data_IF_635042749322
#
_entry.id   IF_635042749322
#
_cell.length_a   1.000
_cell.length_b   1.000
_cell.length_c   1.000
_cell.angle_alpha   90.00
_cell.angle_beta   90.00
_cell.angle_gamma   90.00
#
_symmetry.space_group_name_H-M   'P 1'
#
loop_
_entity.id
_entity.type
_entity.pdbx_description
1 polymer ?
#
# COMPACT_ATOMS: atom_id res chain seq x y z
N UNK A 1 22.63 -5.01 -13.00
CA UNK A 1 22.44 -5.13 -11.45
C UNK A 1 24.74 -5.40 -11.78
N UNK A 2 25.18 -4.21 -11.10
CA UNK A 2 26.82 -3.88 -10.99
C UNK A 2 27.53 -4.96 -9.94
N UNK A 3 27.12 -5.30 -8.79
CA UNK A 3 27.45 -6.25 -7.70
C UNK A 3 26.88 -7.77 -8.35
N UNK A 4 27.45 -8.55 -7.61
CA UNK A 4 27.25 -10.33 -7.46
C UNK A 4 26.51 -9.90 -6.10
N UNK A 5 25.62 -10.92 -6.09
CA UNK A 5 23.96 -11.07 -4.99
C UNK A 5 24.24 -12.74 -4.93
N UNK A 6 22.98 -12.91 -4.12
CA UNK A 6 23.35 -14.58 -3.89
C UNK A 6 22.69 -15.16 -5.30
N UNK A 7 21.42 -14.21 -5.60
CA UNK A 7 20.81 -14.69 -7.08
C UNK A 7 21.70 -14.17 -8.34
N UNK A 8 22.63 -13.61 -8.60
CA UNK A 8 22.74 -13.47 -9.39
C UNK A 8 24.51 -13.18 -9.99
N UNK A 9 25.32 -13.36 -10.88
CA UNK A 9 27.01 -13.00 -10.56
C UNK A 9 26.96 -12.08 -11.62
N UNK A 10 27.64 -11.27 -11.26
CA UNK A 10 27.95 -10.05 -12.42
C UNK A 10 29.38 -10.64 -13.27
N UNK A 11 29.24 -10.69 -14.56
CA UNK A 11 29.64 -11.25 -15.52
C UNK A 11 30.75 -9.58 -16.04
N UNK A 12 30.56 -8.79 -15.65
CA UNK A 12 30.69 -7.12 -16.14
C UNK A 12 32.05 -7.07 -15.52
N UNK A 13 33.24 -6.40 -16.06
CA UNK A 13 34.65 -5.95 -15.63
C UNK A 13 34.42 -4.54 -14.91
N UNK A 14 34.33 -4.38 -13.53
CA UNK A 14 33.44 -3.36 -12.89
C UNK A 14 34.85 -1.70 -13.35
N UNK A 15 34.44 -1.22 -14.06
CA UNK A 15 35.14 0.04 -14.24
C UNK A 15 34.72 0.47 -13.03
N UNK A 16 35.68 1.03 -12.15
CA UNK A 16 35.30 1.48 -10.92
C UNK A 16 34.98 2.96 -10.69
N UNK A 17 33.64 3.24 -10.98
CA UNK A 17 33.05 4.47 -11.14
C UNK A 17 31.83 4.86 -9.63
N UNK A 18 32.42 5.96 -9.23
CA UNK A 18 30.92 6.25 -8.13
C UNK A 18 29.63 5.94 -8.22
N UNK A 19 29.16 5.68 -9.33
CA UNK A 19 27.69 5.53 -9.98
C UNK A 19 27.74 3.83 -9.28
N UNK A 20 28.39 3.04 -8.85
CA UNK A 20 28.60 1.76 -8.88
C UNK A 20 28.63 1.90 -6.85
N UNK A 21 28.34 2.17 -6.47
CA UNK A 21 28.65 2.60 -4.89
C UNK A 21 27.61 1.93 -3.81
N UNK A 22 27.70 1.50 -2.87
CA UNK A 22 26.99 0.85 -2.02
C UNK A 22 26.40 1.85 -0.55
N UNK A 23 24.98 2.39 -1.72
CA UNK A 23 25.12 3.62 -0.49
C UNK A 23 23.73 2.84 0.77
N UNK A 24 24.71 3.18 2.09
CA UNK A 24 23.72 2.80 3.09
C UNK A 24 22.03 3.89 3.54
N UNK A 25 21.07 3.58 3.29
CA UNK A 25 19.79 4.58 3.45
C UNK A 25 19.21 4.22 4.90
N UNK A 26 18.67 5.39 5.60
CA UNK A 26 18.57 5.66 6.88
C UNK A 26 16.67 5.47 6.57
N UNK A 27 16.06 4.54 6.69
CA UNK A 27 14.58 4.59 6.29
C UNK A 27 13.64 5.46 7.51
N UNK A 28 14.25 5.26 8.56
CA UNK A 28 13.14 5.95 9.53
C UNK A 28 14.26 6.37 10.76
N UNK A 29 14.82 8.02 11.33
CA UNK A 29 15.45 8.01 12.35
C UNK A 29 15.14 7.29 13.22
N UNK A 30 16.30 7.39 14.70
CA UNK A 30 16.00 6.93 15.92
C UNK A 30 14.87 7.14 16.55
N UNK A 31 13.99 7.30 17.26
CA UNK A 31 12.99 7.82 18.22
C UNK A 31 13.60 8.26 19.60
N UNK A 32 13.75 9.40 19.99
CA UNK A 32 14.46 9.78 21.23
C UNK A 32 13.30 9.22 22.29
N UNK A 33 13.23 8.63 23.80
CA UNK A 33 12.37 9.01 24.45
C UNK A 33 11.89 10.21 24.94
N UNK A 34 10.42 10.07 24.79
CA UNK A 34 9.79 11.24 25.10
C UNK A 34 8.67 11.23 26.29
N UNK A 35 9.31 12.02 27.10
CA UNK A 35 8.06 12.40 28.36
C UNK A 35 6.83 12.74 28.24
N UNK A 36 6.27 13.29 26.75
CA UNK A 36 5.06 13.80 26.45
C UNK A 36 4.66 13.66 24.91
N UNK A 37 4.00 13.35 24.40
CA UNK A 37 3.37 12.89 23.23
C UNK A 37 2.90 14.66 22.53
N UNK A 38 3.82 15.56 22.14
CA UNK A 38 3.30 17.12 21.56
C UNK A 38 2.83 16.22 20.02
N UNK A 39 1.79 17.34 18.90
CA UNK A 39 1.36 17.17 17.75
C UNK A 39 2.53 16.76 17.02
N UNK A 40 3.09 17.35 16.81
CA UNK A 40 4.62 17.59 15.91
C UNK A 40 5.33 16.60 15.87
N UNK A 41 4.99 15.67 16.98
CA UNK A 41 5.64 13.95 17.30
C UNK A 41 4.83 13.11 16.88
N UNK A 42 3.76 13.42 16.68
CA UNK A 42 2.58 12.20 16.93
C UNK A 42 2.64 11.16 16.23
N UNK A 43 2.83 11.88 14.66
CA UNK A 43 2.87 10.88 13.36
C UNK A 43 4.07 9.92 13.18
N UNK A 44 5.57 10.60 14.32
CA UNK A 44 6.28 9.39 13.86
C UNK A 44 6.67 8.68 15.28
N UNK A 45 5.89 8.83 16.24
CA UNK A 45 5.39 8.23 17.45
C UNK A 45 4.88 6.97 16.75
N UNK A 46 3.78 7.51 16.51
CA UNK A 46 2.69 6.77 15.84
C UNK A 46 2.95 5.58 14.72
N UNK A 47 4.14 6.32 13.72
CA UNK A 47 4.45 5.83 12.63
C UNK A 47 5.67 4.78 12.92
N UNK A 48 6.41 5.07 14.34
CA UNK A 48 7.05 3.87 14.83
C UNK A 48 6.22 2.55 15.13
N UNK A 49 5.06 3.07 15.98
CA UNK A 49 4.45 1.76 16.48
C UNK A 49 3.87 1.10 15.59
N UNK A 50 3.72 1.83 14.21
CA UNK A 50 3.34 1.24 12.68
C UNK A 50 4.37 0.34 12.52
N UNK A 51 5.07 0.65 12.19
CA UNK A 51 6.55 -0.32 11.77
C UNK A 51 6.54 -1.44 12.94
N UNK A 52 6.59 -1.32 14.13
CA UNK A 52 6.43 -2.64 14.92
C UNK A 52 5.70 -3.40 14.85
N UNK A 53 4.08 -3.16 14.23
CA UNK A 53 2.81 -3.87 13.74
C UNK A 53 3.42 -4.75 12.61
N UNK A 54 3.76 -4.08 11.55
CA UNK A 54 4.22 -4.50 10.54
C UNK A 54 5.72 -5.91 10.77
N UNK A 55 6.62 -5.40 11.64
CA UNK A 55 7.41 -6.38 12.02
C UNK A 55 7.12 -7.50 12.34
N UNK A 56 5.64 -7.57 13.21
CA UNK A 56 4.94 -8.92 14.00
C UNK A 56 3.89 -9.21 12.74
N UNK A 57 3.66 -8.83 11.71
CA UNK A 57 1.96 -8.69 10.85
C UNK A 57 1.82 -10.45 9.86
N UNK A 58 2.86 -10.60 10.07
CA UNK A 58 2.75 -12.86 10.00
C UNK A 58 2.13 -12.81 11.09
N UNK A 59 2.16 -12.99 11.98
CA UNK A 59 2.13 -13.68 13.17
C UNK A 59 0.69 -13.41 13.82
N UNK A 60 0.43 -12.26 13.48
CA UNK A 60 -0.74 -11.84 14.08
C UNK A 60 -1.82 -12.14 13.84
N UNK A 61 -3.69 -12.27 14.36
CA UNK A 61 -4.63 -13.08 14.16
C UNK A 61 -5.47 -11.46 12.70
N UNK A 62 -6.24 -12.21 12.30
CA UNK A 62 -6.60 -11.37 11.14
C UNK A 62 -7.35 -10.26 11.64
N UNK A 63 -8.31 -10.32 13.31
CA UNK A 63 -8.56 -9.13 13.63
C UNK A 63 -8.28 -7.94 13.52
N UNK A 64 -6.45 -7.63 14.10
CA UNK A 64 -6.32 -6.72 14.50
C UNK A 64 -5.87 -5.95 13.22
N UNK A 65 -5.52 -6.65 11.93
CA UNK A 65 -5.55 -6.44 10.29
C UNK A 65 -6.68 -5.72 9.53
N UNK A 66 -8.09 -6.37 10.32
CA UNK A 66 -9.56 -5.61 9.73
C UNK A 66 -9.51 -4.24 10.53
N UNK A 67 -9.36 -4.30 11.72
CA UNK A 67 -9.54 -2.98 12.58
C UNK A 67 -8.98 -2.12 12.30
N UNK A 68 -7.34 -2.00 11.65
CA UNK A 68 -6.44 -1.24 11.06
C UNK A 68 -6.50 -0.62 10.05
N UNK A 69 -7.47 -1.48 8.88
CA UNK A 69 -8.15 -0.83 7.85
C UNK A 69 -8.90 -0.17 7.80
N UNK A 70 -10.06 -0.66 8.69
CA UNK A 70 -11.30 0.14 9.28
C UNK A 70 -10.60 1.82 9.94
N UNK A 71 -9.60 1.86 10.44
CA UNK A 71 -9.59 2.72 10.97
C UNK A 71 -8.35 3.59 9.67
N UNK A 72 -7.66 2.94 8.59
CA UNK A 72 -7.51 3.55 7.63
C UNK A 72 -8.24 4.11 6.81
N UNK A 73 -9.54 3.87 6.49
CA UNK A 73 -10.85 3.67 6.09
C UNK A 73 -11.33 5.41 6.50
N UNK A 74 -11.08 5.42 7.76
CA UNK A 74 -11.48 6.82 8.52
C UNK A 74 -11.04 7.42 8.48
N UNK A 75 -9.53 7.55 9.08
CA UNK A 75 -8.14 8.58 8.87
C UNK A 75 -8.33 9.17 7.27
N UNK A 76 -8.70 8.65 6.21
CA UNK A 76 -8.60 8.88 4.80
C UNK A 76 -9.50 10.00 4.63
N UNK A 77 -10.92 9.84 5.38
CA UNK A 77 -11.70 11.17 5.45
C UNK A 77 -12.76 11.19 3.89
N UNK A 78 -12.57 10.17 3.51
CA UNK A 78 -13.06 9.91 1.91
C UNK A 78 -13.24 8.55 1.66
N UNK A 79 -14.62 8.22 1.05
CA UNK A 79 -15.28 7.30 0.71
C UNK A 79 -14.77 6.20 -0.25
N UNK A 80 -13.90 6.93 -1.26
CA UNK A 80 -13.35 6.79 -2.26
C UNK A 80 -13.84 5.62 -3.65
N UNK A 81 -15.24 5.87 -3.70
CA UNK A 81 -15.94 4.99 -4.79
C UNK A 81 -16.14 5.47 -5.68
N UNK A 82 -15.58 6.62 -6.45
CA UNK A 82 -15.02 6.79 -7.21
C UNK A 82 -13.70 6.15 -8.14
N UNK A 83 -13.05 5.52 -7.22
CA UNK A 83 -12.19 4.91 -7.64
C UNK A 83 -12.46 3.33 -7.51
N UNK A 84 -13.78 3.05 -7.42
CA UNK A 84 -14.02 1.76 -7.50
C UNK A 84 -13.48 0.78 -8.48
N UNK A 85 -14.10 1.39 -9.54
CA UNK A 85 -13.99 0.81 -11.44
C UNK A 85 -12.95 1.68 -12.14
N UNK A 86 -11.37 2.26 -11.23
CA UNK A 86 -10.40 3.19 -11.58
C UNK A 86 -9.52 2.10 -12.80
N UNK A 87 -9.44 1.09 -12.70
CA UNK A 87 -8.38 0.25 -13.38
C UNK A 87 -9.23 -0.38 -14.48
N UNK A 88 -10.49 -0.59 -14.34
CA UNK A 88 -11.28 -1.17 -16.03
C UNK A 88 -11.54 -0.33 -16.89
N UNK A 89 -10.35 1.26 -16.82
CA UNK A 89 -10.34 2.04 -17.86
C UNK A 89 -9.10 1.56 -18.71
N UNK A 90 -8.13 1.07 -18.46
CA UNK A 90 -7.09 0.45 -18.89
C UNK A 90 -6.92 -0.13 -20.26
N UNK A 91 -8.44 -0.85 -20.50
CA UNK A 91 -8.91 -1.42 -21.63
C UNK A 91 -9.53 -1.05 -22.95
N UNK A 92 -10.60 0.25 -22.39
CA UNK A 92 -11.41 1.09 -23.57
C UNK A 92 -11.07 2.61 -23.49
N UNK A 93 -10.35 2.80 -25.01
CA UNK A 93 -10.44 4.37 -25.13
C UNK A 93 -12.34 4.41 -25.42
N UNK A 94 -12.88 4.78 -24.16
CA UNK A 94 -14.22 5.01 -24.13
C UNK A 94 -14.18 6.32 -23.23
N UNK A 95 -14.43 7.61 -23.35
CA UNK A 95 -14.38 8.99 -22.83
C UNK A 95 -16.23 8.54 -22.55
N UNK A 96 -16.43 8.09 -21.58
CA UNK A 96 -17.97 7.90 -20.43
C UNK A 96 -17.49 8.38 -19.33
N UNK A 97 -17.37 9.96 -19.22
CA UNK A 97 -17.44 10.30 -17.62
C UNK A 97 -18.84 9.80 -16.38
N UNK A 98 -18.26 8.76 -16.14
CA UNK A 98 -19.06 8.48 -15.44
C UNK A 98 -19.51 9.48 -14.03
N UNK A 99 -20.35 9.70 -14.93
CA UNK A 99 -21.43 10.68 -13.24
C UNK A 99 -21.78 9.71 -12.13
N UNK A 100 -20.54 9.60 -11.31
CA UNK A 100 -20.78 8.98 -10.22
C UNK A 100 -22.10 10.29 -9.74
N UNK A 101 -22.69 9.80 -9.16
CA UNK A 101 -23.60 10.67 -8.30
C UNK A 101 -23.57 10.43 -6.69
N UNK A 102 -22.43 11.71 -6.76
CA UNK A 102 -22.23 11.58 -4.97
C UNK A 102 -22.78 11.96 -4.33
N UNK A 103 -23.98 10.63 -3.82
CA UNK A 103 -25.47 11.20 -2.78
C UNK A 103 -24.31 11.36 -1.36
N UNK A 104 -24.91 12.85 -1.32
CA UNK A 104 -23.99 13.78 0.12
C UNK A 104 -24.89 13.40 1.09
N UNK A 105 -24.56 12.20 1.33
CA UNK A 105 -25.03 11.43 2.41
C UNK A 105 -24.36 11.61 3.88
N UNK A 106 -25.41 11.71 4.84
CA UNK A 106 -24.49 12.39 6.17
C UNK A 106 -23.36 11.18 6.69
N UNK A 107 -22.91 10.22 6.29
CA UNK A 107 -22.24 9.50 5.98
C UNK A 107 -20.62 9.94 5.74
N UNK A 108 -20.73 11.17 4.75
CA UNK A 108 -19.27 12.00 4.27
C UNK A 108 -18.91 13.07 5.53
N UNK A 109 -20.17 13.79 6.09
CA UNK A 109 -19.85 14.41 7.22
C UNK A 109 -19.12 13.82 8.77
N UNK A 110 -19.55 12.05 8.68
CA UNK A 110 -18.80 11.32 9.62
C UNK A 110 -17.31 11.31 9.61
N UNK A 111 -17.31 11.03 8.23
CA UNK A 111 -15.78 10.62 7.72
C UNK A 111 -14.94 11.90 7.75
N UNK A 112 -15.17 12.73 7.26
CA UNK A 112 -14.71 14.46 7.49
C UNK A 112 -13.98 14.32 9.28
N UNK A 113 -15.34 14.15 9.88
CA UNK A 113 -14.60 14.51 11.48
C UNK A 113 -13.51 13.18 11.80
N UNK A 114 -13.39 12.43 11.03
CA UNK A 114 -12.56 11.11 11.61
C UNK A 114 -11.56 11.57 10.73
N UNK A 115 -11.08 12.41 9.91
CA UNK A 115 -9.77 12.72 8.92
C UNK A 115 -8.39 13.01 9.73
N UNK A 116 -7.77 12.39 9.66
CA UNK A 116 -6.44 12.39 10.33
C UNK A 116 -5.35 13.18 9.46
N UNK A 117 -4.63 14.03 9.74
CA UNK A 117 -3.29 14.59 9.09
C UNK A 117 -2.15 13.08 8.73
N UNK A 118 -2.11 12.73 7.32
CA UNK A 118 -0.80 11.32 7.43
C UNK A 118 0.26 12.27 6.46
N UNK A 119 1.39 12.38 7.31
CA UNK A 119 2.34 12.85 6.67
C UNK A 119 3.39 11.68 6.25
N UNK A 120 4.62 11.70 5.71
CA UNK A 120 5.12 10.86 5.11
C UNK A 120 5.33 9.94 6.03
N UNK A 121 5.84 9.86 7.08
CA UNK A 121 6.22 9.04 8.11
C UNK A 121 5.00 8.29 9.16
N UNK A 122 4.41 8.34 8.63
CA UNK A 122 3.12 7.76 9.09
C UNK A 122 2.40 7.43 8.28
N UNK A 123 2.53 7.33 6.75
CA UNK A 123 2.01 6.87 5.76
C UNK A 123 2.92 5.47 4.93
N UNK A 124 4.05 5.66 5.02
CA UNK A 124 5.20 4.62 4.60
C UNK A 124 4.65 3.12 4.96
N UNK A 125 4.21 3.10 6.48
CA UNK A 125 4.37 1.68 7.30
C UNK A 125 2.62 1.69 6.98
N UNK A 126 1.70 2.27 6.65
CA UNK A 126 0.64 1.62 6.47
C UNK A 126 0.35 1.22 5.29
N UNK A 127 1.09 1.72 4.17
CA UNK A 127 1.16 0.81 2.32
C UNK A 127 1.59 -0.21 3.14
N UNK A 128 2.17 -0.36 3.62
CA UNK A 128 3.54 -1.59 4.02
C UNK A 128 2.39 -2.44 4.92
N UNK A 129 1.42 -2.17 5.44
CA UNK A 129 0.38 -3.28 6.46
C UNK A 129 -0.45 -3.57 5.41
N UNK A 130 -1.04 -2.39 4.76
CA UNK A 130 -2.25 -2.71 3.56
C UNK A 130 -1.44 -3.60 2.56
N UNK A 131 -0.30 -3.65 2.28
CA UNK A 131 0.09 -4.59 0.98
C UNK A 131 0.36 -5.62 1.69
N UNK A 132 0.62 -6.16 2.95
CA UNK A 132 0.58 -7.38 3.17
C UNK A 132 -0.89 -8.16 3.78
N UNK A 133 -2.07 -6.74 4.01
CA UNK A 133 -3.43 -7.61 3.99
C UNK A 133 -3.89 -7.74 2.49
N UNK A 134 -3.55 -7.35 1.33
CA UNK A 134 -3.65 -7.70 0.12
C UNK A 134 -3.41 -8.60 -0.48
N UNK A 135 -1.68 -8.77 -0.26
CA UNK A 135 -1.15 -9.33 -0.73
C UNK A 135 -0.47 -10.35 -0.28
N UNK A 136 -0.14 -11.14 1.38
CA UNK A 136 0.11 -11.43 2.19
C UNK A 136 -0.36 -12.55 1.93
N UNK A 137 0.04 -13.43 2.78
CA UNK A 137 -0.19 -14.99 3.19
C UNK A 137 -1.39 -15.51 3.43
N UNK A 138 -2.48 -14.69 3.85
CA UNK A 138 -3.31 -14.66 4.42
C UNK A 138 -4.72 -14.09 2.99
N UNK A 139 -4.15 -14.13 1.57
CA UNK A 139 -5.03 -13.32 0.22
C UNK A 139 -6.07 -13.79 0.24
N UNK A 140 -6.46 -15.48 0.90
CA UNK A 140 -7.40 -16.30 1.04
C UNK A 140 -8.59 -15.69 1.78
N UNK A 141 -8.57 -14.92 2.77
CA UNK A 141 -9.45 -14.36 3.57
C UNK A 141 -10.15 -12.84 2.91
N UNK A 142 -11.50 -13.15 2.35
CA UNK A 142 -12.04 -12.29 1.69
C UNK A 142 -12.67 -10.88 2.52
N UNK A 143 -12.96 -11.09 3.68
CA UNK A 143 -13.20 -10.38 4.11
C UNK A 143 -12.07 -9.46 4.62
N UNK A 144 -10.71 -9.69 4.49
CA UNK A 144 -9.42 -9.38 4.70
C UNK A 144 -9.24 -8.33 3.71
N UNK A 145 -9.41 -8.85 2.71
CA UNK A 145 -8.98 -8.14 1.45
C UNK A 145 -10.19 -7.33 1.07
N UNK A 146 -11.41 -7.55 1.08
CA UNK A 146 -13.00 -5.87 0.90
C UNK A 146 -12.31 -5.65 1.46
N UNK A 147 -11.78 -5.89 3.20
CA UNK A 147 -12.20 -4.49 3.91
C UNK A 147 -10.44 -3.61 3.79
N UNK A 148 -9.37 -3.92 3.46
CA UNK A 148 -7.77 -3.48 2.99
C UNK A 148 -8.23 -2.96 1.77
N UNK A 149 -8.73 -3.55 0.34
CA UNK A 149 -9.13 -2.67 -0.59
C UNK A 149 -10.16 -1.76 -0.58
N UNK A 150 -11.04 -2.05 0.40
CA UNK A 150 -11.91 -0.15 0.28
C UNK A 150 -10.61 0.84 1.18
N UNK A 151 -10.12 0.40 2.16
CA UNK A 151 -9.16 1.46 3.02
C UNK A 151 -8.52 1.96 1.86
N UNK A 152 -7.92 1.24 0.85
CA UNK A 152 -6.76 1.12 -0.10
C UNK A 152 -7.42 2.63 -1.04
N UNK A 153 -8.42 2.06 -1.91
CA UNK A 153 -9.45 3.24 -2.13
C UNK A 153 -9.41 4.34 -1.62
N UNK A 154 -10.02 4.83 -0.40
CA UNK A 154 -10.23 5.72 0.18
C UNK A 154 -8.88 6.58 0.21
N UNK A 155 -7.85 5.84 0.40
CA UNK A 155 -6.70 6.63 1.00
C UNK A 155 -5.89 6.99 -0.48
N UNK A 156 -6.18 6.26 -1.68
CA UNK A 156 -6.09 6.61 -2.98
C UNK A 156 -6.65 8.23 -3.26
N UNK A 157 -7.96 8.00 -3.13
CA UNK A 157 -9.10 9.17 -2.97
C UNK A 157 -8.72 10.83 -2.62
N UNK A 158 -8.35 10.38 -1.28
CA UNK A 158 -7.20 11.33 -0.66
C UNK A 158 -5.99 11.85 -0.85
N UNK A 159 -5.34 10.84 -1.22
CA UNK A 159 -4.18 11.00 -1.97
C UNK A 159 -4.02 12.13 -3.30
N UNK A 160 -4.82 12.04 -4.26
CA UNK A 160 -5.52 12.60 -5.15
C UNK A 160 -6.34 13.81 -4.66
N UNK A 161 -7.01 13.80 -4.28
CA UNK A 161 -7.61 15.24 -3.90
C UNK A 161 -6.60 15.97 -2.96
N UNK A 162 -5.63 15.56 -2.32
CA UNK A 162 -4.17 16.27 -1.38
C UNK A 162 -3.06 16.58 -2.51
N UNK A 163 -3.42 16.06 -3.63
CA UNK A 163 -2.30 16.30 -4.87
C UNK A 163 -0.88 15.76 -4.04
N UNK A 164 -0.89 14.40 -3.43
CA UNK A 164 0.41 13.85 -2.64
C UNK A 164 0.80 13.04 -3.61
N UNK A 165 1.94 13.14 -4.70
CA UNK A 165 2.42 12.73 -5.39
C UNK A 165 3.14 11.15 -4.83
N UNK A 166 3.96 11.04 -3.50
CA UNK A 166 4.70 9.86 -3.12
C UNK A 166 3.55 9.43 -2.40
N UNK A 167 2.07 9.47 -2.37
CA UNK A 167 1.06 8.51 -1.79
C UNK A 167 0.08 8.10 -2.97
N UNK A 168 0.39 8.70 -4.01
CA UNK A 168 -0.28 8.14 -5.43
C UNK A 168 0.07 6.93 -6.10
N UNK A 169 1.34 7.16 -6.31
CA UNK A 169 2.15 5.99 -6.76
C UNK A 169 2.13 4.76 -6.35
N UNK A 170 2.23 4.62 -5.00
CA UNK A 170 2.19 3.33 -4.66
C UNK A 170 0.67 3.17 -4.00
N UNK A 171 -0.19 3.96 -3.84
CA UNK A 171 -1.31 3.19 -3.45
C UNK A 171 -2.07 3.00 -4.77
N UNK A 172 -1.82 3.42 -6.48
CA UNK A 172 -2.48 3.19 -7.16
C UNK A 172 -1.52 2.05 -7.88
N UNK A 173 0.05 1.65 -7.19
CA UNK A 173 0.44 0.43 -7.50
C UNK A 173 -0.39 -0.51 -7.00
N UNK A 174 -0.66 -0.55 -5.83
CA UNK A 174 -1.32 -1.53 -4.73
C UNK A 174 -2.94 -2.13 -5.31
N UNK A 175 -3.73 -1.40 -5.53
CA UNK A 175 -4.69 -1.55 -6.33
C UNK A 175 -4.68 -2.35 -7.13
N UNK A 176 -3.61 -1.46 -8.22
CA UNK A 176 -3.54 -2.81 -9.64
C UNK A 176 -3.12 -4.19 -9.03
N UNK A 177 -1.94 -4.36 -8.68
CA UNK A 177 -1.51 -5.34 -7.96
C UNK A 177 -2.46 -6.17 -7.36
N UNK A 178 -3.21 -5.65 -6.48
CA UNK A 178 -4.44 -6.67 -5.90
C UNK A 178 -5.45 -7.41 -6.41
N UNK A 179 -5.81 -6.76 -7.87
CA UNK A 179 -6.79 -7.33 -8.67
C UNK A 179 -5.95 -8.26 -9.37
N UNK A 180 -4.88 -8.52 -9.78
CA UNK A 180 -3.95 -9.20 -10.63
C UNK A 180 -3.54 -10.19 -10.04
N UNK A 181 -3.82 -10.75 -8.86
CA UNK A 181 -3.65 -11.64 -7.78
C UNK A 181 -4.13 -13.05 -8.15
N UNK A 182 -5.54 -13.16 -8.72
CA UNK A 182 -5.84 -14.37 -9.15
C UNK A 182 -5.80 -14.74 -10.68
N UNK A 183 -4.88 -14.12 -11.35
CA UNK A 183 -4.94 -14.23 -12.54
C UNK A 183 -3.37 -15.13 -13.11
N UNK A 184 -2.21 -14.72 -12.13
CA UNK A 184 -0.75 -15.19 -12.08
C UNK A 184 -0.41 -16.31 -10.85
N UNK A 185 -0.31 -17.42 -11.19
CA UNK A 185 0.21 -18.46 -10.21
C UNK A 185 2.03 -18.65 -10.66
N UNK A 186 3.09 -17.64 -10.29
CA UNK A 186 4.44 -17.38 -10.93
C UNK A 186 4.78 -18.83 -10.31
N UNK A 187 4.24 -19.73 -9.33
CA UNK A 187 4.78 -20.80 -8.86
C UNK A 187 4.50 -22.49 -9.43
N UNK A 188 3.32 -22.13 -10.27
CA UNK A 188 2.29 -23.14 -11.28
C UNK A 188 3.76 -23.14 -12.60
N UNK A 189 4.27 -24.38 -13.03
CA UNK A 189 5.18 -24.49 -13.93
C UNK A 189 3.75 -24.01 -15.46
N UNK A 190 4.33 -23.56 -16.42
CA UNK A 190 3.07 -23.70 -17.07
C UNK A 190 2.83 -24.94 -17.77
N UNK A 191 1.00 -25.63 -17.72
CA UNK A 191 1.42 -27.27 -17.91
C UNK A 191 1.33 -27.11 -19.49
N UNK A 192 2.40 -27.75 -20.08
CA UNK A 192 2.58 -28.42 -21.52
C UNK A 192 2.30 -29.65 -21.42
N UNK A 193 1.02 -29.84 -21.79
CA UNK A 193 0.59 -31.26 -22.53
C UNK A 193 1.77 -32.21 -23.30
N UNK A 194 2.43 -31.39 -23.52
CA UNK A 194 3.59 -32.20 -24.62
C UNK A 194 4.90 -32.44 -23.75
N UNK A 195 4.82 -34.20 -23.57
CA UNK A 195 5.88 -34.60 -23.37
C UNK A 195 6.64 -35.02 -24.37
N UNK A 196 7.81 -33.70 -24.36
CA UNK A 196 9.15 -34.20 -25.95
C UNK A 196 9.49 -35.17 -24.96
N UNK A 197 9.67 -36.55 -25.96
CA UNK A 197 10.43 -37.62 -25.59
C UNK A 197 11.62 -37.35 -26.24
#
# INVERSE_FOLDING_TARGET
MSHPSVYHESKATINKNNATDKTIVVLSPLLEPHGTVRSTRRARIVGVAFELFYSKISQMSIAPKIDFCKFCKIWAGQNGDMYKYFEDEDDEEDDEEAEVKIEKDKESEEFKKGRVPMPWELLQPILRILGHCLLGPNNKDTKLFEVASEACRCLFARAMHDVNPNAILPMRSLLRLSKNIDEFDATEPPKTDVISL
#
